data_IF_867271701315
#
_entry.id   IF_867271701315
#
_cell.length_a   1.000
_cell.length_b   1.000
_cell.length_c   1.000
_cell.angle_alpha   90.00
_cell.angle_beta   90.00
_cell.angle_gamma   90.00
#
_symmetry.space_group_name_H-M   'P 1'
#
loop_
_entity.id
_entity.type
_entity.pdbx_description
1 polymer ?
#
# COMPACT_ATOMS: atom_id res chain seq x y z
N UNK A 1 0.85 13.02 5.50
CA UNK A 1 -0.67 12.73 4.93
C UNK A 1 -0.87 11.59 4.24
N UNK A 2 -0.17 11.04 3.45
CA UNK A 2 -0.51 9.71 2.79
C UNK A 2 0.73 8.77 3.35
N UNK A 3 1.87 9.23 3.96
CA UNK A 3 3.00 8.56 4.27
C UNK A 3 2.28 7.96 5.78
N UNK A 4 2.13 8.87 6.56
CA UNK A 4 1.24 8.55 8.20
C UNK A 4 0.61 7.44 7.55
N UNK A 5 -0.29 7.52 6.95
CA UNK A 5 -1.22 6.35 6.50
C UNK A 5 -1.22 5.30 6.83
N UNK A 6 -0.40 4.86 5.19
CA UNK A 6 0.42 3.89 5.26
C UNK A 6 0.99 3.37 6.38
N UNK A 7 1.90 4.04 6.97
CA UNK A 7 3.00 3.75 8.40
C UNK A 7 2.12 3.09 9.09
N UNK A 8 0.86 3.90 9.68
CA UNK A 8 -0.21 2.99 10.51
C UNK A 8 -0.80 1.80 9.96
N UNK A 9 -1.39 1.63 8.73
CA UNK A 9 -2.11 0.65 8.02
C UNK A 9 -0.63 -0.43 8.40
N UNK A 10 0.51 -0.13 8.40
CA UNK A 10 1.62 -1.43 8.02
C UNK A 10 1.52 -1.65 9.38
N UNK A 11 1.58 -0.84 10.18
CA UNK A 11 1.88 -1.18 11.70
C UNK A 11 0.91 -2.28 12.32
N UNK A 12 -0.76 -1.76 11.97
CA UNK A 12 -1.47 -2.51 12.01
C UNK A 12 -1.73 -3.94 11.59
N UNK A 13 -0.99 -4.06 10.54
CA UNK A 13 -1.24 -5.81 9.66
C UNK A 13 0.20 -6.06 10.41
N UNK A 14 1.00 -5.50 10.77
CA UNK A 14 2.27 -6.42 12.22
C UNK A 14 1.42 -6.58 13.48
N UNK A 15 0.67 -6.32 13.83
CA UNK A 15 -0.29 -6.25 14.74
C UNK A 15 -1.47 -7.46 14.72
N UNK A 16 -1.10 -8.22 13.30
CA UNK A 16 -2.27 -9.34 13.32
C UNK A 16 -3.68 -8.85 13.01
N UNK A 17 -4.00 -7.61 12.64
CA UNK A 17 -5.19 -6.75 12.55
C UNK A 17 -5.87 -6.97 10.97
N UNK A 18 -4.91 -7.90 10.72
CA UNK A 18 -4.92 -7.64 9.10
C UNK A 18 -5.39 -9.13 8.50
N UNK A 19 -5.68 -10.41 9.46
CA UNK A 19 -6.10 -12.17 8.67
C UNK A 19 -5.95 -12.07 7.40
N UNK A 20 -6.62 -11.62 6.95
CA UNK A 20 -7.25 -11.66 5.60
C UNK A 20 -6.41 -10.44 4.35
N UNK A 21 -7.10 -10.59 3.46
CA UNK A 21 -7.34 -9.30 2.23
C UNK A 21 -7.42 -7.96 2.90
N UNK A 22 -8.40 -8.31 4.43
CA UNK A 22 -8.81 -6.75 4.42
C UNK A 22 -8.30 -7.05 6.39
N UNK A 23 -8.33 -5.55 6.96
CA UNK A 23 -8.90 -5.57 8.17
C UNK A 23 -9.72 -5.75 8.72
N UNK A 24 -9.42 -6.26 9.97
CA UNK A 24 -10.91 -6.77 11.19
C UNK A 24 -11.15 -5.44 11.53
N UNK A 25 -12.30 -5.52 12.09
CA UNK A 25 -12.84 -3.83 13.13
C UNK A 25 -11.95 -3.54 13.97
N UNK A 26 -10.94 -4.37 14.71
CA UNK A 26 -10.05 -3.67 15.92
C UNK A 26 -9.02 -3.02 14.65
N UNK A 27 -8.60 -3.51 13.56
CA UNK A 27 -7.82 -2.75 12.61
C UNK A 27 -8.18 -1.43 12.24
N UNK A 28 -9.69 -1.27 11.79
CA UNK A 28 -9.98 -0.50 11.37
C UNK A 28 -10.24 0.69 12.26
N UNK A 29 -10.62 0.56 13.90
CA UNK A 29 -10.75 1.44 14.94
C UNK A 29 -9.50 2.39 14.75
N UNK A 30 -8.49 1.10 14.94
CA UNK A 30 -7.27 1.50 15.28
C UNK A 30 -6.23 2.20 14.02
N UNK A 31 -6.31 2.17 12.83
CA UNK A 31 -6.19 3.12 11.86
C UNK A 31 -6.63 4.31 11.80
N UNK A 32 -8.60 4.88 11.83
CA UNK A 32 -8.81 5.35 12.53
C UNK A 32 -8.61 6.45 13.60
N UNK A 33 -8.11 6.15 15.05
CA UNK A 33 -8.00 6.39 16.18
C UNK A 33 -6.48 6.87 15.14
N UNK A 34 -5.56 6.12 15.28
CA UNK A 34 -3.92 6.75 15.24
C UNK A 34 -3.61 8.04 14.28
N UNK A 35 -4.54 7.57 12.91
CA UNK A 35 -4.23 8.42 11.86
C UNK A 35 -5.19 10.08 12.45
N UNK A 36 -6.31 9.76 13.13
CA UNK A 36 -7.07 11.01 13.39
C UNK A 36 -5.96 11.64 14.55
N UNK A 37 -5.81 10.81 15.29
CA UNK A 37 -4.66 11.49 16.10
C UNK A 37 -3.54 12.04 15.63
N UNK A 38 -2.79 11.48 14.91
CA UNK A 38 -1.28 11.77 14.25
C UNK A 38 -1.70 13.14 13.18
N UNK A 39 -2.66 13.52 13.09
CA UNK A 39 -3.07 14.53 11.71
C UNK A 39 -3.27 15.39 12.69
N UNK A 40 -4.14 15.46 13.60
CA UNK A 40 -4.95 16.33 15.11
C UNK A 40 -6.24 16.60 13.99
N UNK A 41 -6.74 15.58 13.10
CA UNK A 41 -8.55 15.82 12.40
C UNK A 41 -9.00 14.57 13.10
N UNK A 42 -10.68 14.97 13.00
CA UNK A 42 -10.67 13.87 13.36
C UNK A 42 -11.80 12.86 11.89
N UNK A 43 -10.93 11.36 11.50
CA UNK A 43 -11.24 11.21 10.30
C UNK A 43 -12.71 9.78 10.62
N UNK A 44 -13.63 9.99 9.37
CA UNK A 44 -14.20 8.45 9.69
C UNK A 44 -13.80 7.35 9.25
N UNK A 45 -14.43 6.35 9.78
CA UNK A 45 -14.01 5.27 8.85
C UNK A 45 -14.13 5.56 7.35
N UNK A 46 -14.86 5.98 6.83
CA UNK A 46 -16.17 5.84 5.34
C UNK A 46 -14.70 7.01 4.48
N UNK A 47 -14.05 7.52 5.21
CA UNK A 47 -13.04 8.79 4.19
C UNK A 47 -11.75 7.70 3.80
N UNK A 48 -11.38 7.19 5.18
CA UNK A 48 -10.07 6.29 5.04
C UNK A 48 -10.06 5.47 4.30
N UNK A 49 -11.47 4.56 4.20
CA UNK A 49 -12.02 3.15 3.34
C UNK A 49 -11.83 3.98 1.93
N UNK A 50 -12.14 5.14 1.46
CA UNK A 50 -12.04 5.80 0.32
C UNK A 50 -10.71 6.10 -0.39
N UNK A 51 -9.94 6.39 1.11
CA UNK A 51 -8.45 7.41 0.81
C UNK A 51 -7.72 5.44 0.29
N UNK A 52 -8.30 4.46 1.15
CA UNK A 52 -7.74 3.10 0.79
C UNK A 52 -7.81 2.35 -0.19
N UNK A 53 -9.00 2.75 -0.72
CA UNK A 53 -9.63 2.24 -2.41
C UNK A 53 -9.24 2.47 -3.05
N UNK A 54 -9.00 4.38 -3.18
CA UNK A 54 -8.36 5.06 -4.29
C UNK A 54 -6.64 4.35 -4.43
N UNK A 55 -5.96 4.20 -2.96
CA UNK A 55 -4.90 3.90 -3.72
C UNK A 55 -4.53 2.54 -4.28
N UNK A 56 -5.31 1.52 -3.92
CA UNK A 56 -5.51 0.05 -4.50
C UNK A 56 -5.85 0.34 -5.99
N UNK A 57 -6.61 1.65 -6.35
CA UNK A 57 -6.72 1.45 -7.83
C UNK A 57 -6.03 1.96 -8.39
N UNK A 58 -5.57 3.54 -8.16
CA UNK A 58 -3.77 4.23 -8.75
C UNK A 58 -2.59 2.31 -8.69
N UNK A 59 -2.46 2.11 -7.65
CA UNK A 59 -1.65 0.23 -7.50
C UNK A 59 -2.00 0.00 -8.99
N UNK A 60 -3.34 -0.74 -8.95
CA UNK A 60 -3.77 -1.61 -10.19
C UNK A 60 -3.63 -0.84 -11.66
N UNK A 61 -3.80 0.91 -11.74
CA UNK A 61 -3.32 1.38 -13.21
C UNK A 61 -1.80 1.05 -13.72
N UNK A 62 -1.55 1.16 -12.25
CA UNK A 62 0.33 1.59 -12.38
C UNK A 62 0.21 -0.12 -12.44
N UNK A 63 0.35 -1.25 -12.03
CA UNK A 63 0.85 -2.43 -12.17
C UNK A 63 0.41 -2.79 -13.89
N UNK A 64 -0.59 -2.21 -14.20
CA UNK A 64 -1.35 -2.66 -15.46
C UNK A 64 -0.39 -1.43 -16.61
N UNK A 65 -0.06 -0.55 -16.34
CA UNK A 65 1.26 0.21 -16.89
C UNK A 65 2.59 -0.38 -17.10
N UNK A 66 2.79 -1.09 -16.04
CA UNK A 66 4.07 -1.73 -16.17
C UNK A 66 4.40 -3.04 -16.53
N UNK A 67 3.05 -3.81 -16.12
CA UNK A 67 2.58 -4.92 -17.10
C UNK A 67 2.86 -5.26 -18.57
N UNK A 68 2.81 -3.83 -18.94
CA UNK A 68 2.79 -3.71 -20.40
C UNK A 68 4.13 -2.98 -20.93
N UNK A 69 5.16 -3.12 -19.86
CA UNK A 69 6.27 -2.70 -20.39
C UNK A 69 7.06 -4.31 -21.05
N UNK A 70 6.61 -4.59 -22.03
CA UNK A 70 7.66 -5.83 -22.65
C UNK A 70 9.40 -5.70 -22.45
N UNK A 71 9.52 -6.89 -21.78
CA UNK A 71 11.39 -7.20 -21.35
C UNK A 71 11.56 -7.32 -20.44
N UNK A 72 10.63 -7.27 -19.51
CA UNK A 72 11.03 -7.60 -17.75
C UNK A 72 10.10 -8.88 -17.75
N UNK A 73 11.57 -9.90 -17.01
CA UNK A 73 11.01 -11.35 -16.59
C UNK A 73 9.99 -10.91 -15.23
N UNK A 74 9.26 -12.21 -15.53
CA UNK A 74 8.48 -12.25 -14.27
C UNK A 74 9.42 -13.07 -13.43
N UNK A 75 9.85 -12.86 -11.84
CA UNK A 75 10.35 -14.24 -11.31
C UNK A 75 9.03 -14.93 -10.31
N UNK A 76 8.49 -16.00 -10.67
CA UNK A 76 7.43 -17.10 -9.86
C UNK A 76 7.73 -17.32 -8.38
N UNK A 77 8.80 -16.85 -8.20
CA UNK A 77 9.83 -17.53 -6.95
C UNK A 77 9.11 -16.36 -6.30
N UNK A 78 9.45 -15.08 -6.27
CA UNK A 78 9.39 -13.75 -5.76
C UNK A 78 8.22 -13.21 -5.81
N UNK A 79 7.40 -13.80 -6.91
CA UNK A 79 5.63 -13.07 -7.40
C UNK A 79 6.02 -11.70 -7.90
N UNK A 80 7.04 -11.45 -8.10
CA UNK A 80 7.52 -9.91 -8.62
C UNK A 80 8.02 -9.81 -10.01
N UNK A 81 8.00 -8.92 -10.18
CA UNK A 81 8.85 -8.47 -11.25
C UNK A 81 10.30 -8.55 -11.30
N UNK A 82 10.93 -9.68 -12.14
CA UNK A 82 12.35 -9.80 -12.27
C UNK A 82 13.12 -8.52 -12.88
N UNK A 83 13.61 -7.49 -12.44
CA UNK A 83 14.04 -6.32 -12.97
C UNK A 83 15.14 -5.64 -12.04
N UNK A 84 16.61 -5.00 -12.31
CA UNK A 84 17.32 -4.36 -12.09
C UNK A 84 17.03 -3.66 -10.86
N UNK A 85 17.97 -2.93 -9.45
CA UNK A 85 17.84 -2.27 -8.46
C UNK A 85 17.49 -0.70 -9.33
N UNK A 86 18.40 -0.29 -10.61
CA UNK A 86 18.79 0.16 -10.98
C UNK A 86 17.38 1.06 -11.82
N UNK A 87 16.49 -0.21 -12.09
CA UNK A 87 15.04 0.06 -12.71
C UNK A 87 14.48 0.12 -12.08
N UNK A 88 14.12 -0.42 -10.80
CA UNK A 88 13.32 -0.29 -9.85
C UNK A 88 13.80 1.35 -8.76
N UNK A 89 14.69 1.96 -8.67
CA UNK A 89 14.87 3.10 -8.37
C UNK A 89 14.54 3.96 -9.23
N UNK A 90 14.72 3.71 -10.59
CA UNK A 90 14.25 4.88 -11.14
C UNK A 90 12.53 5.10 -11.37
N UNK A 91 12.10 4.03 -11.42
CA UNK A 91 10.59 3.54 -11.19
C UNK A 91 9.70 3.95 -9.83
N UNK A 92 10.52 3.83 -8.61
CA UNK A 92 9.99 4.42 -7.45
C UNK A 92 10.85 5.85 -7.22
N UNK A 93 11.10 6.45 -8.29
CA UNK A 93 11.37 8.19 -8.18
C UNK A 93 9.91 8.40 -8.64
N UNK A 94 9.28 7.83 -9.75
CA UNK A 94 7.95 8.19 -10.39
C UNK A 94 6.81 8.10 -9.56
N UNK A 95 6.78 6.81 -8.83
CA UNK A 95 5.76 6.26 -7.58
C UNK A 95 6.46 6.27 -6.20
N UNK A 96 6.38 7.51 -5.53
CA UNK A 96 6.04 7.50 -4.15
C UNK A 96 6.55 6.22 -3.40
N UNK A 97 7.66 5.42 -2.78
CA UNK A 97 8.78 4.51 -2.61
C UNK A 97 7.06 3.50 -1.64
N UNK A 98 6.40 4.53 -0.76
CA UNK A 98 4.85 4.06 -0.12
C UNK A 98 3.98 3.45 -1.29
N UNK A 99 3.55 3.11 -2.04
CA UNK A 99 3.18 2.48 -3.21
C UNK A 99 3.58 0.85 -2.80
N UNK A 100 4.58 1.01 -2.80
CA UNK A 100 5.36 -0.51 -2.79
C UNK A 100 5.35 -1.29 -1.53
N UNK A 101 5.08 -0.71 -0.49
CA UNK A 101 5.34 -1.20 0.80
C UNK A 101 3.38 -2.00 1.07
N UNK A 102 2.62 -1.38 0.51
CA UNK A 102 1.38 -1.47 0.31
C UNK A 102 1.14 -2.90 -0.62
N UNK A 103 2.12 -3.79 -1.00
CA UNK A 103 1.92 -4.86 -1.40
C UNK A 103 2.61 -5.94 -1.01
N UNK A 104 4.04 -5.56 -0.73
CA UNK A 104 4.71 -6.48 0.02
C UNK A 104 4.23 -6.83 1.36
N UNK A 105 3.53 -6.28 2.13
CA UNK A 105 2.88 -6.22 3.62
C UNK A 105 1.80 -6.62 3.39
N UNK A 106 0.82 -6.41 1.76
CA UNK A 106 -0.68 -6.82 1.68
C UNK A 106 -1.25 -7.90 0.99
N UNK A 107 -0.01 -8.85 0.20
CA UNK A 107 -0.68 -9.88 -0.32
C UNK A 107 -0.38 -11.06 0.66
#
# INVERSE_FOLDING_TARGET
>A
MLEDYVDICVSEIYAGNRPGTHFNKIGWKNVVNKFSKKIGKEFCYKQLKNKSDSLKNDWNIWTKLVGKETGLGWDPVKKTIDATDEWWEKKLQILCFHLFIFFFIIS
#
